data_IF_971602473824
#
_entry.id   IF_971602473824
#
_cell.length_a   1.000
_cell.length_b   1.000
_cell.length_c   1.000
_cell.angle_alpha   90.00
_cell.angle_beta   90.00
_cell.angle_gamma   90.00
#
_symmetry.space_group_name_H-M   'P 1'
#
loop_
_entity.id
_entity.type
_entity.pdbx_description
1 polymer ?
#
# COMPACT_ATOMS: atom_id res chain seq x y z
N UNK A 1 6.58 25.11 17.26
CA UNK A 1 6.94 23.79 16.69
C UNK A 1 6.12 22.67 16.15
N UNK A 2 6.57 21.69 15.77
CA UNK A 2 6.18 21.25 14.93
C UNK A 2 5.85 19.83 15.22
N UNK A 3 4.46 19.57 15.01
CA UNK A 3 3.61 18.13 15.79
C UNK A 3 4.58 17.28 14.69
N UNK A 4 5.08 16.72 15.61
CA UNK A 4 5.81 14.58 14.48
C UNK A 4 4.45 14.33 13.63
N UNK A 5 4.71 14.05 12.19
CA UNK A 5 3.54 13.71 11.56
C UNK A 5 3.49 12.54 11.86
N UNK A 6 2.53 11.81 12.32
CA UNK A 6 2.49 10.56 12.48
C UNK A 6 2.21 9.45 11.35
N UNK A 7 3.53 8.26 11.23
CA UNK A 7 3.57 7.30 10.08
C UNK A 7 2.41 6.85 10.31
N UNK A 8 2.04 6.28 9.14
CA UNK A 8 0.42 5.69 8.65
C UNK A 8 0.98 4.34 8.46
N UNK A 9 0.28 3.24 8.47
CA UNK A 9 0.83 1.76 7.85
C UNK A 9 -0.29 1.29 7.73
N UNK A 10 -0.91 0.41 6.62
CA UNK A 10 -1.65 -0.35 5.79
C UNK A 10 -1.46 -1.83 5.69
N UNK A 11 -2.24 -2.72 6.32
CA UNK A 11 -1.70 -3.83 5.43
C UNK A 11 -3.16 -4.17 4.11
N UNK A 12 -2.01 -4.57 2.97
CA UNK A 12 -2.82 -4.86 1.85
C UNK A 12 -2.62 -6.38 1.42
N UNK A 13 -3.70 -6.85 0.79
CA UNK A 13 -3.14 -7.99 0.23
C UNK A 13 -3.85 -7.90 -1.54
N UNK A 14 -3.40 -8.77 -2.59
CA UNK A 14 -4.00 -8.43 -3.83
C UNK A 14 -5.20 -9.42 -3.86
N UNK A 15 -5.70 -8.52 -5.22
CA UNK A 15 -6.82 -8.86 -5.27
C UNK A 15 -7.02 -9.39 -7.23
N UNK A 16 -6.22 -8.79 -7.69
CA UNK A 16 -6.14 -9.13 -9.21
C UNK A 16 -5.28 -10.17 -9.71
N UNK A 17 -4.78 -10.80 -10.40
CA UNK A 17 -3.96 -11.60 -11.07
C UNK A 17 -2.70 -10.73 -11.04
N UNK A 18 -3.07 -9.39 -11.39
CA UNK A 18 -1.76 -8.70 -11.77
C UNK A 18 -1.00 -8.24 -10.42
N UNK A 19 -1.71 -8.09 -9.55
CA UNK A 19 -1.47 -7.62 -8.02
C UNK A 19 -1.09 -8.41 -7.47
N UNK A 20 -1.17 -9.86 -7.81
CA UNK A 20 -0.84 -11.49 -7.17
C UNK A 20 0.56 -11.24 -7.57
N UNK A 21 0.90 -11.33 -9.01
CA UNK A 21 2.18 -11.51 -9.32
C UNK A 21 3.01 -10.61 -8.84
N UNK A 22 2.97 -8.95 -8.71
CA UNK A 22 3.19 -7.81 -8.21
C UNK A 22 4.17 -8.17 -6.97
N UNK A 23 2.68 -9.15 -6.62
CA UNK A 23 2.88 -9.44 -4.94
C UNK A 23 4.04 -10.14 -4.52
N UNK A 24 3.72 -11.57 -5.08
CA UNK A 24 4.81 -12.29 -5.44
C UNK A 24 6.43 -12.09 -6.02
N UNK A 25 6.26 -11.37 -6.67
CA UNK A 25 7.82 -11.19 -7.22
C UNK A 25 8.33 -9.38 -6.55
N UNK A 26 7.78 -8.68 -5.75
CA UNK A 26 8.04 -7.58 -5.15
C UNK A 26 8.03 -7.44 -3.88
N UNK A 27 7.31 -8.28 -3.23
CA UNK A 27 6.72 -7.62 -1.69
C UNK A 27 7.05 -9.02 -0.98
N UNK A 28 6.73 -9.10 0.14
CA UNK A 28 7.01 -10.03 1.37
C UNK A 28 5.62 -10.21 1.78
N UNK A 29 5.46 -11.42 2.26
CA UNK A 29 3.64 -12.19 2.46
C UNK A 29 3.24 -11.03 3.66
N UNK A 30 3.75 -10.47 3.91
CA UNK A 30 2.93 -9.36 5.00
C UNK A 30 3.28 -8.28 4.75
N UNK A 31 2.03 -7.47 4.02
CA UNK A 31 2.43 -6.68 3.49
C UNK A 31 2.29 -5.17 4.21
N UNK A 32 3.17 -5.19 5.42
CA UNK A 32 2.89 -3.32 5.76
C UNK A 32 3.49 -2.46 4.95
N UNK A 33 2.78 -1.41 4.89
CA UNK A 33 3.27 0.00 3.49
C UNK A 33 3.03 0.34 4.80
N UNK A 34 3.77 1.40 4.19
CA UNK A 34 3.93 2.92 4.85
C UNK A 34 2.82 3.95 3.89
N UNK A 35 2.06 4.78 3.73
CA UNK A 35 1.25 5.54 3.69
C UNK A 35 2.21 6.85 3.43
N UNK A 36 2.73 6.91 2.24
CA UNK A 36 3.43 8.18 1.89
C UNK A 36 2.45 9.26 1.58
N UNK A 37 1.19 9.20 0.78
CA UNK A 37 0.36 10.42 0.95
C UNK A 37 -0.92 10.20 0.75
N UNK A 38 -2.18 10.72 0.47
CA UNK A 38 -3.85 10.62 0.90
C UNK A 38 -3.91 11.85 -0.53
N UNK A 39 -4.38 11.78 -1.26
CA UNK A 39 -5.12 12.85 -2.36
C UNK A 39 -6.28 12.09 -3.23
N UNK A 40 -7.32 13.08 -3.27
CA UNK A 40 -8.52 12.52 -4.00
C UNK A 40 -8.96 11.04 -4.08
N UNK A 41 -9.10 10.87 -2.74
CA UNK A 41 -9.22 8.97 -2.74
C UNK A 41 -8.16 8.29 -3.19
N UNK A 42 -7.19 8.64 -3.43
CA UNK A 42 -6.04 7.63 -3.87
C UNK A 42 -4.94 7.60 -2.25
N UNK A 43 -4.60 6.54 -2.57
CA UNK A 43 -3.60 6.59 -1.08
C UNK A 43 -2.27 5.54 -1.98
N UNK A 44 -1.21 6.74 -1.68
CA UNK A 44 0.62 5.73 -2.03
C UNK A 44 1.02 5.51 -1.07
N UNK A 45 1.20 3.73 -1.98
CA UNK A 45 1.87 3.34 -0.68
C UNK A 45 2.99 2.97 -0.83
N UNK A 46 4.08 2.78 0.41
CA UNK A 46 5.23 2.07 -0.16
C UNK A 46 5.58 1.06 0.79
N UNK A 47 6.14 -0.74 0.25
CA UNK A 47 6.08 -1.95 0.85
C UNK A 47 7.47 -1.46 1.88
N UNK A 48 7.21 -1.59 3.02
CA UNK A 48 8.58 -1.85 4.05
C UNK A 48 9.66 -2.40 3.21
N UNK A 49 9.24 -3.36 3.18
CA UNK A 49 10.42 -4.61 2.92
C UNK A 49 11.30 -4.42 2.00
N UNK A 50 10.24 -4.27 0.50
CA UNK A 50 11.39 -4.01 -0.49
C UNK A 50 11.34 -2.28 -0.97
N UNK A 51 10.63 -1.43 -0.80
CA UNK A 51 10.53 0.11 -0.88
C UNK A 51 9.63 0.01 -2.29
N UNK A 52 8.69 -0.76 -2.83
CA UNK A 52 8.03 -0.79 -3.81
C UNK A 52 7.01 0.20 -3.43
N UNK A 53 6.79 0.90 -4.04
CA UNK A 53 5.38 2.04 -4.42
C UNK A 53 5.06 1.80 -5.31
N UNK A 54 3.22 2.06 -4.68
CA UNK A 54 2.33 1.94 -5.49
C UNK A 54 1.06 2.53 -5.06
N UNK A 55 0.09 3.01 -5.87
CA UNK A 55 -1.47 3.61 -5.94
C UNK A 55 -2.33 2.60 -5.47
N UNK A 56 -3.28 2.86 -4.87
CA UNK A 56 -4.96 1.91 -4.80
C UNK A 56 -5.70 3.46 -4.45
N UNK A 57 -6.53 3.09 -4.93
CA UNK A 57 -8.24 4.03 -4.36
C UNK A 57 -8.45 3.14 -3.19
N UNK A 58 -8.76 4.25 -1.94
CA UNK A 58 -9.56 3.81 -0.87
C UNK A 58 -10.55 3.06 -0.46
N UNK A 59 -10.60 2.65 0.05
CA UNK A 59 -12.32 1.85 0.21
C UNK A 59 -12.54 0.64 -1.25
N UNK A 60 -12.23 0.81 -2.13
CA UNK A 60 -12.11 0.03 -3.14
C UNK A 60 -11.54 -0.11 -4.12
N UNK A 61 -10.88 -0.70 -4.41
CA UNK A 61 -9.35 -0.70 -5.41
C UNK A 61 -9.55 -2.12 -6.45
N UNK A 62 -9.75 -2.17 -7.70
CA UNK A 62 -9.41 -3.60 -8.57
C UNK A 62 -8.36 -4.43 -7.70
N UNK A 63 -7.20 -3.73 -8.14
CA UNK A 63 -6.26 -4.88 -7.65
C UNK A 63 -5.54 -4.95 -6.50
N UNK A 64 -5.64 -4.24 -5.47
CA UNK A 64 -5.58 -4.36 -3.52
C UNK A 64 -6.60 -4.17 -2.99
N UNK A 65 -6.20 -4.72 -1.95
CA UNK A 65 -7.00 -4.30 -0.64
C UNK A 65 -6.77 -4.42 0.43
N UNK A 66 -6.71 -3.19 1.15
CA UNK A 66 -6.97 -3.55 2.54
C UNK A 66 -7.25 -4.50 3.83
N UNK A 67 -6.61 -5.14 4.37
CA UNK A 67 -6.76 -5.99 5.15
C UNK A 67 -7.22 -5.93 6.67
#
# INVERSE_FOLDING_TARGET
MKTATKTEFLCVKPRSALARDRFDNCMDRLHSCRVIKREFGKVVLESISNRYTFEMFEGSDDHWEVI
#
